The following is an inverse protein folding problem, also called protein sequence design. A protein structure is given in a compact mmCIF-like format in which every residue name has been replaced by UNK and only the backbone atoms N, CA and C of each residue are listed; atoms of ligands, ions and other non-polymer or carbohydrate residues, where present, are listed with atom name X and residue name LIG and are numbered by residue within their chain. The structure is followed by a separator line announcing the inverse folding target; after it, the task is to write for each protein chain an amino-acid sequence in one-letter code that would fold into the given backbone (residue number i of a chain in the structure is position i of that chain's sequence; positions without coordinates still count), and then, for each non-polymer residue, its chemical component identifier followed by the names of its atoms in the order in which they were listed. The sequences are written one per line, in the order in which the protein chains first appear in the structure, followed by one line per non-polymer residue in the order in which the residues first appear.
data_IF_673980873305
#
_entry.id   IF_673980873305
#
_cell.length_a   1.000
_cell.length_b   1.000
_cell.length_c   1.000
_cell.angle_alpha   90.00
_cell.angle_beta   90.00
_cell.angle_gamma   90.00
#
_symmetry.space_group_name_H-M   'P 1'
#
loop_
_entity.id
_entity.type
_entity.pdbx_description
1 polymer ?
#
# COMPACT_ATOMS: atom_id res chain seq x y z
N UNK A 1 35.69 23.56 17.55
CA UNK A 1 34.34 24.48 16.85
C UNK A 1 35.28 24.42 14.84
N UNK A 2 34.41 23.32 14.11
CA UNK A 2 34.17 22.92 12.93
C UNK A 2 33.08 22.49 12.47
N UNK A 3 32.40 23.35 11.83
CA UNK A 3 31.48 23.29 10.88
C UNK A 3 31.55 21.94 9.91
N UNK A 4 30.58 20.96 10.35
CA UNK A 4 30.04 20.22 9.42
C UNK A 4 29.15 20.38 8.74
N UNK A 5 28.66 20.10 7.41
CA UNK A 5 27.87 20.76 6.19
C UNK A 5 26.79 19.62 6.32
N UNK A 6 25.78 20.00 7.09
CA UNK A 6 24.62 19.50 6.70
C UNK A 6 24.33 19.67 4.99
N UNK A 7 23.99 18.72 4.25
CA UNK A 7 23.26 19.11 3.39
C UNK A 7 21.89 19.15 3.59
N UNK A 8 21.45 20.28 3.19
CA UNK A 8 19.80 20.26 3.14
C UNK A 8 19.60 19.51 2.13
N UNK A 9 19.16 18.02 2.06
CA UNK A 9 18.36 17.75 1.00
C UNK A 9 16.72 18.29 0.84
N UNK A 10 16.66 19.24 0.73
CA UNK A 10 14.97 19.84 0.88
C UNK A 10 14.48 19.09 -0.28
N UNK A 11 14.36 17.97 -0.23
CA UNK A 11 13.70 16.94 -1.55
C UNK A 11 11.83 16.53 -0.84
N UNK A 12 11.40 17.98 -0.27
CA UNK A 12 9.99 18.17 0.71
C UNK A 12 9.04 18.15 -0.28
N UNK A 13 8.82 17.53 -1.49
CA UNK A 13 7.39 18.02 -2.10
C UNK A 13 7.32 17.13 -3.44
N UNK A 14 7.13 15.82 -3.51
CA UNK A 14 7.17 15.05 -4.91
C UNK A 14 6.20 14.65 -5.09
N UNK A 15 5.34 16.05 -5.41
CA UNK A 15 4.63 15.94 -6.78
C UNK A 15 5.62 15.21 -8.14
N UNK A 16 4.85 14.73 -8.70
CA UNK A 16 4.99 13.65 -10.02
C UNK A 16 6.33 13.77 -11.23
N UNK A 17 7.35 14.09 -11.20
CA UNK A 17 8.58 14.60 -12.21
C UNK A 17 7.53 15.47 -13.53
N UNK A 18 7.41 16.41 -13.41
CA UNK A 18 6.72 17.68 -14.57
C UNK A 18 7.04 17.13 -15.92
N UNK A 19 8.52 16.02 -16.13
CA UNK A 19 8.46 15.70 -17.51
C UNK A 19 7.93 14.07 -17.50
N UNK A 20 7.59 13.95 -16.55
CA UNK A 20 6.97 12.02 -16.41
C UNK A 20 5.75 11.96 -17.47
N UNK A 21 5.82 11.42 -19.00
CA UNK A 21 5.15 11.77 -20.27
C UNK A 21 4.28 10.10 -19.72
N UNK A 22 3.17 10.54 -19.02
CA UNK A 22 1.70 9.97 -18.45
C UNK A 22 1.60 9.11 -19.60
N UNK A 23 1.25 9.06 -20.52
CA UNK A 23 1.45 8.32 -22.33
C UNK A 23 1.94 7.33 -21.94
N UNK A 24 3.52 6.47 -21.56
CA UNK A 24 4.53 5.94 -21.74
C UNK A 24 3.64 4.97 -20.29
N UNK A 25 2.95 5.47 -19.63
CA UNK A 25 2.03 4.69 -18.18
C UNK A 25 1.16 3.63 -18.79
N UNK A 26 1.30 1.93 -19.74
CA UNK A 26 0.66 1.51 -20.40
C UNK A 26 0.03 0.71 -19.08
N UNK A 27 -0.87 1.39 -18.30
CA UNK A 27 -1.86 0.38 -17.27
C UNK A 27 -2.28 -0.57 -18.07
N UNK A 28 -2.38 -1.98 -17.44
CA UNK A 28 -2.92 -2.90 -18.38
C UNK A 28 -4.20 -3.20 -18.24
N UNK A 29 -5.01 -2.10 -17.08
CA UNK A 29 -6.57 -2.03 -17.02
C UNK A 29 -6.77 -0.69 -17.69
N UNK A 30 -6.58 0.20 -18.50
CA UNK A 30 -6.82 1.70 -18.94
C UNK A 30 -8.52 2.30 -18.44
N UNK A 31 -9.24 1.08 -18.09
CA UNK A 31 -10.83 2.04 -17.78
C UNK A 31 -10.68 2.14 -16.46
N UNK A 32 -9.77 1.87 -15.71
CA UNK A 32 -9.72 1.86 -14.21
C UNK A 32 -8.24 2.69 -13.87
N UNK A 33 -7.86 3.44 -14.86
CA UNK A 33 -6.79 4.61 -14.34
C UNK A 33 -7.46 5.48 -13.28
N UNK A 34 -8.50 5.92 -13.56
CA UNK A 34 -9.21 6.87 -12.48
C UNK A 34 -9.42 6.31 -11.56
N UNK A 35 -9.38 7.04 -10.17
CA UNK A 35 -9.80 6.52 -8.59
C UNK A 35 -11.36 6.34 -8.89
N UNK A 36 -11.84 6.78 -8.82
CA UNK A 36 -13.43 6.84 -9.20
C UNK A 36 -13.74 5.54 -9.87
N UNK A 37 -13.36 5.18 -11.12
CA UNK A 37 -13.50 4.22 -11.18
C UNK A 37 -13.37 2.96 -10.41
N UNK A 38 -12.25 2.80 -10.35
CA UNK A 38 -11.68 1.35 -8.96
C UNK A 38 -12.50 1.53 -7.59
N UNK A 39 -13.35 2.88 -7.73
CA UNK A 39 -14.22 2.68 -6.28
C UNK A 39 -15.55 1.92 -6.39
N UNK A 40 -15.96 2.94 -8.25
CA UNK A 40 -17.20 2.05 -8.49
C UNK A 40 -16.68 0.57 -8.67
N UNK A 41 -15.53 0.17 -8.62
CA UNK A 41 -15.91 -1.43 -9.25
C UNK A 41 -16.34 -2.37 -7.72
N UNK A 42 -16.59 -1.63 -6.88
CA UNK A 42 -17.05 -2.25 -5.44
C UNK A 42 -17.87 -2.23 -5.25
N UNK A 43 -18.99 -1.34 -5.60
CA UNK A 43 -20.23 -1.39 -5.80
C UNK A 43 -21.49 -2.28 -6.78
N UNK A 44 -20.50 -3.69 -6.36
CA UNK A 44 -21.10 -5.02 -7.29
C UNK A 44 -20.69 -5.93 -6.24
N UNK A 45 -20.02 -5.73 -5.16
CA UNK A 45 -19.84 -6.15 -4.30
C UNK A 45 -21.05 -6.71 -3.13
N UNK A 46 -21.17 -7.72 -3.07
CA UNK A 46 -22.50 -8.16 -2.09
C UNK A 46 -22.14 -7.69 -0.51
N UNK A 47 -20.85 -8.23 -0.57
CA UNK A 47 -20.19 -7.83 0.88
C UNK A 47 -18.29 -8.11 0.98
N UNK A 48 -17.68 -7.06 1.25
CA UNK A 48 -16.12 -6.64 1.18
C UNK A 48 -15.24 -7.03 2.73
N UNK A 49 -14.98 -8.13 2.89
CA UNK A 49 -14.15 -8.28 4.24
C UNK A 49 -12.76 -7.62 4.17
N UNK A 50 -12.62 -7.05 3.01
CA UNK A 50 -10.92 -6.69 3.43
C UNK A 50 -11.27 -5.40 4.18
N UNK A 51 -10.02 -4.29 3.83
CA UNK A 51 -9.53 -2.85 4.37
C UNK A 51 -10.66 -2.02 3.99
N UNK A 52 -10.59 -0.98 4.10
CA UNK A 52 -11.52 0.19 3.75
C UNK A 52 -11.49 0.28 2.33
N UNK A 53 -12.68 0.27 1.64
CA UNK A 53 -12.15 0.29 0.21
C UNK A 53 -11.39 1.52 -0.84
N UNK A 54 -11.78 2.64 -0.22
CA UNK A 54 -10.97 3.77 -0.22
C UNK A 54 -9.49 3.69 -0.40
N UNK A 55 -9.03 3.13 0.92
CA UNK A 55 -7.60 2.59 0.62
C UNK A 55 -7.20 1.46 -0.75
N UNK A 56 -7.87 0.22 -0.58
CA UNK A 56 -7.63 -0.28 -1.44
C UNK A 56 -7.68 0.18 -3.01
N UNK A 57 -8.97 1.09 -3.31
CA UNK A 57 -8.80 2.04 -4.90
C UNK A 57 -7.51 2.79 -4.76
N UNK A 58 -6.89 4.19 -3.35
CA UNK A 58 -6.04 4.32 -3.83
C UNK A 58 -4.60 3.38 -3.75
N UNK A 59 -4.57 2.33 -3.17
CA UNK A 59 -3.24 1.23 -3.71
C UNK A 59 -3.22 0.67 -4.98
N UNK A 60 -4.43 1.14 -5.53
CA UNK A 60 -4.60 0.74 -7.46
C UNK A 60 -5.19 -0.57 -7.42
N UNK A 61 -6.41 -1.04 -6.49
CA UNK A 61 -6.94 -2.25 -6.63
C UNK A 61 -8.10 -1.56 -7.02
N UNK A 62 -8.65 -2.40 -8.17
CA UNK A 62 -10.57 -2.29 -8.41
C UNK A 62 -10.99 -3.58 -8.08
N UNK A 63 -11.79 -4.54 -7.89
CA UNK A 63 -12.86 -5.10 -7.83
C UNK A 63 -13.29 -6.03 -8.68
N UNK A 64 -12.45 -7.36 -8.84
CA UNK A 64 -13.29 -8.16 -10.18
C UNK A 64 -14.24 -8.53 -10.50
N UNK A 65 -15.28 -8.40 -9.09
CA UNK A 65 -16.61 -8.83 -9.59
C UNK A 65 -16.73 -10.16 -9.06
N UNK A 66 -16.09 -10.93 -8.51
CA UNK A 66 -15.53 -12.11 -7.67
C UNK A 66 -15.28 -12.39 -6.30
N UNK A 67 -16.15 -13.13 -5.40
CA UNK A 67 -15.72 -13.24 -3.81
C UNK A 67 -14.85 -12.39 -3.28
N UNK A 68 -13.75 -11.61 -2.54
CA UNK A 68 -13.06 -10.60 -2.07
C UNK A 68 -11.63 -10.01 -3.07
N UNK A 69 -11.26 -10.95 -4.10
CA UNK A 69 -10.62 -10.56 -5.61
C UNK A 69 -10.63 -9.00 -5.67
N UNK A 70 -9.55 -8.78 -6.09
CA UNK A 70 -9.09 -7.72 -6.63
C UNK A 70 -7.84 -7.35 -7.64
N UNK A 71 -7.95 -6.84 -8.36
CA UNK A 71 -6.66 -6.36 -9.13
C UNK A 71 -6.00 -5.12 -9.43
N UNK A 72 -4.90 -5.13 -9.44
CA UNK A 72 -4.08 -3.53 -9.67
C UNK A 72 -4.45 -3.27 -11.13
N UNK A 73 -5.10 -1.67 -10.79
CA UNK A 73 -5.34 -1.37 -12.55
C UNK A 73 -3.75 -1.50 -13.31
N UNK A 74 -2.97 -1.09 -12.34
CA UNK A 74 -1.37 -1.06 -13.38
C UNK A 74 -0.91 -1.61 -13.94
N UNK A 75 -0.49 -2.89 -12.76
CA UNK A 75 0.71 -3.51 -12.70
C UNK A 75 0.00 -5.16 -12.86
N UNK A 76 -0.96 -5.16 -13.31
CA UNK A 76 -2.11 -6.43 -12.99
C UNK A 76 -2.38 -7.51 -11.73
N UNK A 77 -1.18 -6.90 -10.90
CA UNK A 77 -1.14 -7.74 -9.64
C UNK A 77 -2.87 -8.01 -8.93
N UNK A 78 -2.97 -9.64 -8.88
CA UNK A 78 -4.23 -9.88 -8.45
C UNK A 78 -3.64 -10.89 -6.93
N UNK A 79 -5.00 -10.06 -6.11
CA UNK A 79 -4.86 -10.81 -4.86
C UNK A 79 -6.41 -11.56 -4.42
N UNK A 80 -6.28 -11.91 -3.36
CA UNK A 80 -7.71 -12.21 -2.81
C UNK A 80 -7.37 -12.90 -1.19
N UNK A 81 -8.09 -13.17 -0.21
CA UNK A 81 -8.06 -13.84 0.97
C UNK A 81 -7.16 -12.47 2.00
N UNK A 82 -8.07 -11.15 1.78
CA UNK A 82 -7.88 -10.26 2.46
C UNK A 82 -8.90 -9.66 4.01
N UNK A 83 -8.16 -9.33 4.71
CA UNK A 83 -8.83 -9.19 6.07
C UNK A 83 -8.75 -7.89 6.49
N UNK A 84 -9.78 -7.44 7.00
CA UNK A 84 -9.96 -5.84 7.40
C UNK A 84 -8.79 -4.87 7.56
N UNK A 85 -7.77 -5.51 8.55
CA UNK A 85 -6.70 -4.95 8.69
C UNK A 85 -5.40 -4.61 8.32
N UNK A 86 -5.20 -5.20 7.23
CA UNK A 86 -4.27 -5.24 6.03
C UNK A 86 -3.79 -3.89 5.54
N UNK A 87 -2.81 -3.75 5.03
CA UNK A 87 -2.18 -2.97 4.12
C UNK A 87 -2.15 -3.07 3.06
N UNK A 88 -2.72 -2.54 2.13
CA UNK A 88 -3.08 -2.69 0.58
C UNK A 88 -1.53 -2.16 0.11
N UNK A 89 -0.91 -1.02 0.46
CA UNK A 89 0.20 -0.46 -0.10
C UNK A 89 1.51 -0.92 0.24
N UNK A 90 1.52 -2.24 1.48
CA UNK A 90 2.33 -2.66 1.46
C UNK A 90 1.97 -4.01 1.16
N UNK A 91 1.04 -4.64 1.03
CA UNK A 91 0.89 -6.15 0.36
C UNK A 91 0.86 -5.92 -1.16
N UNK A 92 0.32 -4.95 -1.56
CA UNK A 92 1.28 -4.69 -3.07
C UNK A 92 2.62 -4.32 -3.63
N UNK A 93 3.35 -4.09 -2.35
CA UNK A 93 4.84 -4.09 -2.59
C UNK A 93 5.32 -5.25 -2.24
N UNK A 94 4.95 -6.18 -1.56
CA UNK A 94 5.45 -7.58 -1.44
C UNK A 94 5.42 -8.71 -1.64
N UNK A 95 4.15 -8.10 -2.36
CA UNK A 95 3.60 -9.44 -3.88
C UNK A 95 3.97 -8.64 -4.96
N UNK A 96 4.90 -7.55 -5.56
CA UNK A 96 5.32 -7.18 -6.20
C UNK A 96 6.76 -8.53 -6.56
N UNK A 97 6.30 -9.02 -7.70
CA UNK A 97 7.53 -10.04 -7.78
C UNK A 97 7.86 -9.32 -8.79
N UNK A 98 8.69 -10.04 -9.93
CA UNK A 98 9.36 -9.62 -11.47
C UNK A 98 9.02 -8.24 -11.77
N UNK A 99 7.76 -7.98 -11.59
CA UNK A 99 7.08 -7.00 -12.46
C UNK A 99 7.26 -5.52 -11.66
N UNK A 100 7.84 -4.90 -12.53
CA UNK A 100 7.22 -3.54 -11.68
C UNK A 100 6.35 -2.82 -11.67
N UNK A 101 6.21 -1.75 -10.81
CA UNK A 101 4.58 -0.99 -10.77
C UNK A 101 4.92 0.30 -10.98
N UNK A 102 5.13 1.14 -11.50
CA UNK A 102 5.49 2.19 -11.93
C UNK A 102 4.36 2.96 -10.99
N UNK A 103 2.86 2.71 -11.13
CA UNK A 103 2.41 3.35 -10.31
C UNK A 103 2.12 3.56 -9.02
N UNK A 104 2.98 1.86 -8.72
CA UNK A 104 3.20 1.93 -7.09
C UNK A 104 4.55 2.53 -6.53
N UNK A 105 5.62 2.78 -7.49
CA UNK A 105 6.73 3.68 -7.50
C UNK A 105 6.62 5.03 -7.38
N UNK A 106 5.35 5.60 -8.19
CA UNK A 106 5.29 7.12 -7.78
C UNK A 106 4.46 7.39 -6.93
N UNK A 107 3.66 6.33 -6.33
CA UNK A 107 2.92 6.70 -5.38
C UNK A 107 3.48 6.85 -3.79
N UNK A 108 4.72 5.49 -3.80
CA UNK A 108 5.29 5.11 -2.17
C UNK A 108 6.51 5.89 -2.65
N UNK A 109 7.20 6.32 -3.44
CA UNK A 109 8.78 6.57 -4.05
C UNK A 109 9.26 5.46 -3.07
N UNK A 110 11.11 4.99 -3.70
CA UNK A 110 11.98 4.60 -3.98
C UNK A 110 12.63 4.13 -2.61
N UNK A 111 12.11 5.11 -1.26
CA UNK A 111 12.42 4.59 -0.37
C UNK A 111 11.51 3.92 0.26
N UNK A 112 10.64 4.07 0.66
CA UNK A 112 9.40 3.09 0.88
C UNK A 112 9.57 1.65 0.56
N UNK A 113 10.02 1.39 -0.94
CA UNK A 113 9.68 0.29 -1.57
C UNK A 113 11.15 0.13 -1.17
N UNK A 114 12.08 0.39 -1.50
CA UNK A 114 13.79 -0.21 -0.71
C UNK A 114 13.18 -0.92 0.75
N UNK A 115 12.40 -0.27 1.64
CA UNK A 115 12.19 -0.72 3.01
C UNK A 115 11.74 -2.21 2.78
N UNK A 116 10.42 -1.90 2.24
CA UNK A 116 9.63 -3.36 1.98
C UNK A 116 10.20 -4.62 1.39
N UNK A 117 11.21 -3.84 0.08
CA UNK A 117 11.65 -5.06 -0.04
C UNK A 117 12.58 -6.01 0.72
N UNK A 118 13.28 -5.51 1.77
CA UNK A 118 14.07 -5.71 2.61
C UNK A 118 13.13 -7.41 3.68
N UNK A 119 11.90 -7.47 3.37
CA UNK A 119 10.87 -8.23 4.09
C UNK A 119 11.10 -9.58 3.07
N UNK A 120 12.12 -10.86 3.25
CA UNK A 120 12.78 -11.74 2.11
C UNK A 120 11.21 -12.47 2.09
N UNK A 121 10.29 -12.89 2.72
CA UNK A 121 9.45 -13.93 2.54
C UNK A 121 7.55 -13.22 2.70
N UNK A 122 6.71 -14.05 1.98
CA UNK A 122 5.52 -14.00 2.21
C UNK A 122 5.54 -14.06 3.68
N UNK A 123 4.78 -12.86 3.85
CA UNK A 123 4.42 -12.48 5.40
C UNK A 123 2.83 -13.69 5.98
N UNK A 124 3.08 -14.39 6.82
CA UNK A 124 2.13 -14.69 7.12
C UNK A 124 1.25 -13.64 7.62
N UNK A 125 -0.08 -14.77 8.06
CA UNK A 125 -1.45 -13.92 8.44
C UNK A 125 -1.02 -12.94 9.21
N UNK A 126 -0.45 -13.26 10.85
CA UNK A 126 0.20 -12.09 11.89
C UNK A 126 0.97 -11.22 10.72
N UNK A 127 1.86 -11.66 10.18
CA UNK A 127 2.45 -10.20 9.79
C UNK A 127 1.85 -9.09 8.60
N UNK A 128 0.74 -9.84 8.08
CA UNK A 128 0.10 -9.07 7.15
C UNK A 128 -1.23 -8.02 8.37
N UNK A 129 -0.93 -7.89 9.43
CA UNK A 129 -2.11 -6.94 10.31
C UNK A 129 -0.93 -6.22 10.20
N UNK A 130 -1.97 -5.06 10.27
CA UNK A 130 -1.63 -3.46 10.50
C UNK A 130 -2.30 -2.66 11.30
N UNK A 131 -1.39 -1.45 12.03
CA UNK A 131 -1.95 -1.16 13.47
C UNK A 131 -2.31 0.81 12.86
N UNK A 132 -2.90 1.83 13.32
CA UNK A 132 -2.33 2.80 13.28
C UNK A 132 -1.74 3.56 14.34
N UNK A 133 -0.41 4.51 13.78
CA UNK A 133 0.65 4.48 15.05
C UNK A 133 0.42 6.22 15.15
N UNK A 134 -1.32 7.02 15.74
CA UNK A 134 -0.97 8.06 15.96
C UNK A 134 0.49 8.73 16.83
N UNK A 135 1.16 7.91 17.75
CA UNK A 135 2.10 7.53 18.62
C UNK A 135 3.44 8.42 19.05
N UNK A 136 3.86 8.12 17.18
CA UNK A 136 4.99 8.31 16.96
C UNK A 136 5.37 9.49 15.94
N UNK A 137 5.90 10.29 16.84
CA UNK A 137 6.68 11.68 15.75
C UNK A 137 5.83 12.30 14.87
N UNK A 138 4.53 12.13 15.19
CA UNK A 138 3.56 12.95 14.51
C UNK A 138 3.50 13.01 12.77
N UNK A 139 4.07 11.70 12.43
CA UNK A 139 3.25 11.27 11.35
C UNK A 139 2.36 10.28 11.26
N UNK A 140 1.23 10.23 10.34
CA UNK A 140 0.41 9.35 9.96
C UNK A 140 0.30 8.20 9.24
N UNK A 141 1.65 7.07 10.00
CA UNK A 141 2.09 6.08 9.51
C UNK A 141 1.22 4.64 10.20
N UNK A 142 1.21 3.77 8.73
CA UNK A 142 0.31 2.60 9.28
C UNK A 142 1.97 1.48 9.75
N UNK A 143 2.07 1.09 10.79
CA UNK A 143 2.83 -0.02 11.79
C UNK A 143 2.90 -1.46 11.61
N UNK A 144 3.41 -2.67 11.09
CA UNK A 144 3.28 -3.85 11.38
C UNK A 144 2.52 -3.95 12.97
N UNK A 145 1.84 -4.74 13.47
CA UNK A 145 1.21 -5.00 14.48
C UNK A 145 2.46 -5.68 15.99
N UNK A 146 2.71 -6.72 14.91
CA UNK A 146 4.06 -6.99 15.45
C UNK A 146 5.24 -5.98 16.22
N UNK A 147 5.44 -5.07 15.26
CA UNK A 147 6.44 -3.74 16.00
C UNK A 147 5.99 -2.91 17.26
N UNK A 148 4.93 -2.80 17.16
CA UNK A 148 4.10 -2.09 18.56
C UNK A 148 3.90 -2.59 19.57
N UNK A 149 5.19 -2.08 20.74
CA UNK A 149 4.39 -2.43 22.07
C UNK A 149 3.71 -1.48 22.48
N UNK A 150 2.31 -2.31 22.60
CA UNK A 150 1.09 -1.64 23.41
C UNK A 150 0.28 -0.89 22.66
N UNK A 151 0.10 -1.81 21.42
CA UNK A 151 -0.94 -1.08 20.27
C UNK A 151 -2.57 -1.49 21.06
N UNK A 152 -3.78 -0.32 21.12
CA UNK A 152 -4.75 -0.38 22.22
C UNK A 152 -5.69 -1.31 21.50
N UNK A 153 -5.80 -1.36 19.78
CA UNK A 153 -5.98 -2.59 19.32
C UNK A 153 -5.59 -3.71 18.79
N UNK A 154 -4.90 -4.11 19.39
CA UNK A 154 -4.32 -5.34 19.63
C UNK A 154 -3.99 -6.15 20.91
N UNK A 155 -5.35 -6.15 21.13
CA UNK A 155 -5.80 -6.50 23.08
C UNK A 155 -5.96 -7.86 22.25
N UNK A 156 -5.49 -8.80 21.85
CA UNK A 156 -6.13 -10.43 21.62
C UNK A 156 -4.70 -10.96 22.61
N UNK A 157 -5.28 -11.19 23.96
CA UNK A 157 -5.13 -12.49 24.91
C UNK A 157 -4.20 -13.49 24.39
N UNK A 158 -2.93 -13.86 25.04
CA UNK A 158 -2.42 -14.96 24.65
C UNK A 158 -2.95 -16.14 25.26
N UNK A 159 -3.91 -16.57 24.39
CA UNK A 159 -4.95 -17.99 24.81
C UNK A 159 -3.48 -18.84 24.60
N UNK A 160 -3.16 -19.29 26.06
CA UNK A 160 -2.11 -20.10 26.41
C UNK A 160 -2.92 -21.95 26.46
#
# INVERSE_FOLDING_TARGET
MSQYEFDDDEESEQTLDPNFDRSKLHAQFQQFNGLRSRLSSYDTASEWPGPKVTLMAEAGFFYTGSRDMVQCFYCGLRMAAWHEHENAWFLHTVFLNDKNCDYLYHMMGKRYLSYVKKWDRRPSLVERRWCFDAERNGVDDWVPCADKVGCALCQWEESG
#
